data_IF_081520830916
#
_entry.id   IF_081520830916
#
_cell.length_a   1.000
_cell.length_b   1.000
_cell.length_c   1.000
_cell.angle_alpha   90.00
_cell.angle_beta   90.00
_cell.angle_gamma   90.00
#
_symmetry.space_group_name_H-M   'P 1'
#
loop_
_entity.id
_entity.type
_entity.pdbx_description
1 polymer ?
#
# COMPACT_ATOMS: atom_id res chain seq x y z
N UNK A 1 -8.47 22.21 1.26
CA UNK A 1 -7.48 21.22 1.36
C UNK A 1 -6.15 20.64 0.95
N UNK A 2 -5.71 20.79 -0.41
CA UNK A 2 -5.36 21.27 -1.02
C UNK A 2 -4.38 22.98 -1.15
N UNK A 3 -5.20 23.74 -1.03
CA UNK A 3 -4.57 25.16 -0.73
C UNK A 3 -3.92 25.16 0.84
N UNK A 4 -3.59 24.56 1.43
CA UNK A 4 -3.30 23.81 2.73
C UNK A 4 -1.94 23.13 2.76
N UNK A 5 -1.53 23.01 1.69
CA UNK A 5 -0.56 22.18 0.99
C UNK A 5 -0.79 20.48 1.53
N UNK A 6 -1.86 19.85 1.41
CA UNK A 6 -2.70 18.68 1.10
C UNK A 6 -2.35 17.70 -0.27
N UNK A 7 -1.95 16.76 -0.15
CA UNK A 7 -1.42 15.73 -1.38
C UNK A 7 -2.41 14.14 -1.70
N UNK A 8 -1.91 13.99 -2.58
CA UNK A 8 -2.86 12.16 -2.50
C UNK A 8 -2.32 11.36 -1.28
N UNK A 9 -1.56 11.69 -0.70
CA UNK A 9 -1.07 10.88 0.79
C UNK A 9 -1.83 11.20 1.68
N UNK A 10 -1.81 12.50 1.82
CA UNK A 10 -1.92 12.91 2.90
C UNK A 10 -3.74 13.10 2.94
N UNK A 11 -4.37 12.95 1.57
CA UNK A 11 -5.74 12.59 0.89
C UNK A 11 -6.47 11.01 1.86
N UNK A 12 -5.39 10.56 0.94
CA UNK A 12 -5.49 8.49 1.62
C UNK A 12 -5.70 8.56 3.24
N UNK A 13 -4.44 9.59 3.61
CA UNK A 13 -4.48 9.05 5.34
C UNK A 13 -6.23 9.93 5.58
N UNK A 14 -6.75 11.22 4.89
CA UNK A 14 -7.74 11.82 5.60
C UNK A 14 -8.89 9.90 5.70
N UNK A 15 -9.26 10.55 4.14
CA UNK A 15 -10.13 9.03 4.15
C UNK A 15 -10.40 7.93 4.63
N UNK A 16 -8.91 7.30 5.07
CA UNK A 16 -8.81 6.29 5.81
C UNK A 16 -8.94 6.56 7.49
N UNK A 17 -8.67 7.54 7.84
CA UNK A 17 -9.32 8.55 9.04
C UNK A 17 -10.61 8.16 8.99
N UNK A 18 -11.41 9.01 8.88
CA UNK A 18 -12.75 9.29 8.38
C UNK A 18 -13.57 7.38 8.41
N UNK A 19 -13.06 7.16 7.56
CA UNK A 19 -13.47 5.40 8.19
C UNK A 19 -13.33 4.73 9.59
N UNK A 20 -12.11 5.08 9.85
CA UNK A 20 -12.10 4.11 11.10
C UNK A 20 -12.60 5.07 12.58
N UNK A 21 -12.74 6.50 12.18
CA UNK A 21 -13.87 7.41 12.97
C UNK A 21 -15.31 7.28 13.32
N UNK A 22 -15.91 6.95 12.04
CA UNK A 22 -17.11 7.47 11.55
C UNK A 22 -17.95 6.11 10.95
N UNK A 23 -16.96 5.56 10.65
CA UNK A 23 -17.85 4.03 10.15
C UNK A 23 -18.40 4.49 8.39
N UNK A 24 -17.85 5.31 7.83
CA UNK A 24 -18.78 6.00 6.59
C UNK A 24 -16.91 5.66 5.40
N UNK A 25 -17.81 5.42 4.85
CA UNK A 25 -16.85 5.17 3.36
C UNK A 25 -17.05 6.47 2.70
N UNK A 26 -16.09 7.33 2.76
CA UNK A 26 -15.35 8.58 1.53
C UNK A 26 -14.41 7.83 0.73
N UNK A 27 -14.92 7.83 -0.85
CA UNK A 27 -13.86 7.88 -1.94
C UNK A 27 -13.05 8.90 -2.17
N UNK A 28 -11.77 8.94 -2.54
CA UNK A 28 -10.96 9.62 -2.57
C UNK A 28 -11.01 10.41 -3.58
N UNK A 29 -12.11 10.36 -4.79
CA UNK A 29 -12.63 11.15 -5.61
C UNK A 29 -13.78 12.05 -5.33
N UNK A 30 -14.34 11.35 -3.94
CA UNK A 30 -15.30 12.52 -3.22
C UNK A 30 -14.26 13.85 -2.56
N UNK A 31 -13.16 13.67 -2.35
CA UNK A 31 -12.10 14.91 -1.24
C UNK A 31 -11.98 15.55 -2.54
N UNK A 32 -11.37 14.96 -4.21
CA UNK A 32 -11.03 15.66 -4.81
C UNK A 32 -12.03 16.72 -5.46
N UNK A 33 -13.29 15.97 -5.40
CA UNK A 33 -14.85 16.78 -5.85
C UNK A 33 -15.13 17.74 -4.92
N UNK A 34 -14.88 17.47 -3.72
CA UNK A 34 -15.12 18.51 -2.46
C UNK A 34 -14.19 19.00 -1.40
N UNK A 35 -12.95 19.70 -1.61
CA UNK A 35 -11.72 19.82 -1.08
C UNK A 35 -11.33 20.56 -0.03
N UNK A 36 -13.00 20.45 0.68
CA UNK A 36 -13.06 21.57 2.04
C UNK A 36 -13.72 20.85 3.03
N UNK A 37 -13.69 20.95 4.30
CA UNK A 37 -14.32 20.31 5.55
C UNK A 37 -15.97 20.75 5.14
N UNK A 38 -16.42 21.88 5.06
CA UNK A 38 -17.73 22.02 4.67
C UNK A 38 -18.51 20.33 3.20
N UNK A 39 -17.37 20.57 2.27
CA UNK A 39 -17.87 19.61 1.33
C UNK A 39 -17.87 18.30 1.78
N UNK A 40 -16.88 17.90 2.11
CA UNK A 40 -16.78 16.24 3.27
C UNK A 40 -17.72 16.45 3.87
N UNK A 41 -18.15 17.36 5.24
CA UNK A 41 -18.94 16.83 6.48
C UNK A 41 -20.44 16.79 5.65
N UNK A 42 -20.49 17.35 4.55
CA UNK A 42 -21.93 16.84 3.97
C UNK A 42 -21.94 15.60 3.47
N UNK A 43 -20.69 15.23 2.80
CA UNK A 43 -20.94 14.17 1.70
C UNK A 43 -21.13 13.17 3.14
N UNK A 44 -20.36 12.96 4.40
CA UNK A 44 -20.66 11.89 5.60
C UNK A 44 -21.91 12.19 6.53
N UNK A 45 -22.58 13.74 6.31
CA UNK A 45 -23.70 13.94 7.10
C UNK A 45 -25.09 12.85 6.14
N UNK A 46 -24.70 13.21 4.84
CA UNK A 46 -26.15 12.52 3.38
C UNK A 46 -25.87 11.04 3.60
N UNK A 47 -24.45 10.29 4.16
CA UNK A 47 -24.46 8.93 4.64
C UNK A 47 -24.64 8.12 6.04
N UNK A 48 -24.37 9.54 6.71
CA UNK A 48 -25.12 8.91 8.46
C UNK A 48 -26.90 9.04 8.44
N UNK A 49 -27.60 10.11 7.66
CA UNK A 49 -28.57 10.51 7.76
C UNK A 49 -29.42 9.45 6.60
N UNK A 50 -28.93 8.49 6.17
CA UNK A 50 -29.35 7.85 5.33
C UNK A 50 -30.10 6.46 6.11
N UNK A 51 -30.04 6.65 7.33
CA UNK A 51 -30.11 5.42 7.82
C UNK A 51 -29.19 3.94 7.70
N UNK A 52 -27.93 4.37 6.75
CA UNK A 52 -27.16 3.37 6.07
C UNK A 52 -26.09 3.22 7.15
N UNK A 53 -26.32 3.19 8.44
CA UNK A 53 -25.09 2.63 9.56
C UNK A 53 -25.24 2.01 8.82
N UNK A 54 -23.71 1.35 8.89
CA UNK A 54 -23.68 -0.25 8.40
C UNK A 54 -24.40 -1.63 9.05
N UNK A 55 -25.26 -1.45 9.49
CA UNK A 55 -26.37 -2.66 9.88
C UNK A 55 -27.25 -3.13 8.61
N UNK A 56 -26.41 -3.65 8.14
CA UNK A 56 -27.02 -4.76 6.79
C UNK A 56 -25.95 -4.94 6.14
N UNK A 57 -26.30 -6.73 6.07
CA UNK A 57 -24.67 -7.46 4.93
C UNK A 57 -25.17 -6.73 3.45
N UNK A 58 -24.67 -6.13 2.87
CA UNK A 58 -24.18 -5.63 1.73
C UNK A 58 -23.04 -5.65 1.35
N UNK A 59 -21.57 -6.90 1.19
CA UNK A 59 -20.74 -6.93 0.28
C UNK A 59 -19.63 -5.87 0.22
N UNK A 60 -19.76 -4.94 0.32
CA UNK A 60 -18.54 -3.89 0.36
C UNK A 60 -17.71 -3.37 1.39
N UNK A 61 -17.59 -4.08 2.80
CA UNK A 61 -16.96 -3.89 3.85
C UNK A 61 -15.37 -4.59 3.19
N UNK A 62 -14.71 -3.22 2.69
CA UNK A 62 -13.47 -4.18 2.39
C UNK A 62 -12.59 -4.77 3.57
N UNK A 63 -12.25 -5.49 3.91
CA UNK A 63 -11.70 -7.15 4.84
C UNK A 63 -11.03 -6.35 5.61
N UNK A 64 -10.79 -6.42 6.99
CA UNK A 64 -9.90 -6.02 8.04
C UNK A 64 -8.59 -6.16 7.84
N UNK A 65 -8.13 -5.70 7.77
CA UNK A 65 -6.39 -6.41 7.35
C UNK A 65 -5.75 -6.60 8.74
N UNK A 66 -6.22 -8.20 8.43
CA UNK A 66 -5.71 -9.02 10.27
C UNK A 66 -5.10 -10.14 10.02
N UNK A 67 -4.10 -10.01 10.65
CA UNK A 67 -3.34 -11.62 10.99
C UNK A 67 -4.02 -12.30 10.74
N UNK A 68 -3.39 -13.51 9.97
CA UNK A 68 -4.23 -14.46 9.47
C UNK A 68 -3.35 -16.13 9.63
N UNK A 69 -3.73 -16.73 9.71
CA UNK A 69 -3.03 -18.13 10.10
C UNK A 69 -2.23 -17.64 8.29
N UNK A 70 -0.86 -18.72 8.25
CA UNK A 70 -0.17 -18.42 7.44
C UNK A 70 -0.21 -20.12 7.01
N UNK A 71 -0.25 -20.11 5.32
CA UNK A 71 -0.55 -21.45 5.02
C UNK A 71 0.82 -21.80 4.39
N UNK A 72 1.26 -23.17 4.48
CA UNK A 72 2.46 -23.33 4.13
C UNK A 72 2.83 -23.02 2.87
N UNK A 73 1.91 -22.34 1.27
CA UNK A 73 2.10 -22.26 0.23
C UNK A 73 1.60 -20.64 -0.08
N UNK A 74 1.89 -19.40 0.51
CA UNK A 74 1.17 -17.75 0.03
C UNK A 74 0.90 -17.69 -1.17
N UNK A 75 -0.34 -17.37 -1.68
CA UNK A 75 -0.75 -17.58 -2.84
C UNK A 75 -0.44 -15.88 -3.85
N UNK A 76 0.03 -16.09 -4.94
CA UNK A 76 0.87 -14.59 -5.38
C UNK A 76 -0.33 -13.63 -5.53
N UNK A 77 0.11 -12.84 -5.69
CA UNK A 77 -0.85 -11.26 -5.27
C UNK A 77 -0.94 -11.54 -7.43
N UNK A 78 -2.03 -10.91 -7.55
CA UNK A 78 -1.92 -10.83 -9.58
C UNK A 78 -0.67 -10.16 -9.83
N UNK A 79 -0.19 -9.16 -9.01
CA UNK A 79 0.85 -8.50 -9.73
C UNK A 79 2.31 -9.23 -9.54
N UNK A 80 2.50 -10.06 -8.32
CA UNK A 80 3.19 -10.67 -8.50
C UNK A 80 3.33 -11.66 -9.39
N UNK A 81 2.06 -12.63 -9.98
CA UNK A 81 1.71 -13.30 -10.40
C UNK A 81 2.31 -12.95 -12.36
N UNK A 82 2.35 -11.77 -12.63
CA UNK A 82 2.44 -10.96 -13.46
C UNK A 82 4.26 -10.80 -13.75
N UNK A 83 4.84 -10.25 -12.74
CA UNK A 83 6.29 -10.06 -12.64
C UNK A 83 6.87 -11.10 -12.68
N UNK A 84 6.73 -12.33 -12.06
CA UNK A 84 7.19 -13.62 -11.95
C UNK A 84 7.21 -14.31 -13.74
N UNK A 85 5.56 -14.00 -14.69
CA UNK A 85 5.56 -14.38 -16.23
C UNK A 85 6.54 -13.87 -16.77
N UNK A 86 6.71 -12.31 -16.84
CA UNK A 86 7.70 -11.73 -17.40
C UNK A 86 9.06 -12.01 -17.37
N UNK A 87 9.46 -12.48 -15.43
CA UNK A 87 10.77 -12.57 -15.45
C UNK A 87 11.35 -14.58 -16.37
N UNK A 88 10.21 -14.65 -16.46
CA UNK A 88 10.55 -15.72 -17.04
C UNK A 88 10.25 -15.70 -18.40
N UNK A 89 9.86 -15.04 -19.03
CA UNK A 89 9.64 -14.46 -20.47
C UNK A 89 11.06 -14.10 -20.63
N UNK A 90 11.82 -13.01 -20.04
CA UNK A 90 12.52 -12.24 -20.40
C UNK A 90 14.10 -13.47 -20.32
N UNK A 91 14.00 -14.72 -19.86
CA UNK A 91 15.09 -15.35 -19.67
C UNK A 91 15.15 -16.49 -20.89
N UNK A 92 14.01 -15.98 -21.35
CA UNK A 92 14.17 -17.08 -22.98
C UNK A 92 14.39 -15.96 -24.06
N UNK A 93 14.59 -14.31 -23.96
CA UNK A 93 15.39 -13.59 -25.33
C UNK A 93 16.75 -12.83 -24.77
N UNK A 94 17.50 -13.36 -25.17
CA UNK A 94 19.40 -13.50 -25.28
C UNK A 94 19.09 -11.72 -24.73
N UNK A 95 19.88 -11.09 -23.65
CA UNK A 95 19.85 -9.61 -22.84
C UNK A 95 19.06 -8.58 -22.90
N UNK A 96 17.46 -9.58 -22.07
CA UNK A 96 16.68 -8.81 -21.81
C UNK A 96 16.42 -8.96 -20.11
N UNK A 97 17.19 -9.69 -19.66
CA UNK A 97 17.74 -9.96 -17.99
C UNK A 97 17.89 -8.56 -17.42
N UNK A 98 17.58 -7.79 -16.71
CA UNK A 98 17.30 -6.70 -15.64
C UNK A 98 16.45 -6.09 -16.29
N UNK A 99 14.90 -5.55 -16.87
CA UNK A 99 14.05 -4.83 -16.77
C UNK A 99 13.26 -4.32 -15.40
N UNK A 100 13.35 -5.45 -14.91
CA UNK A 100 12.58 -4.98 -13.69
C UNK A 100 13.93 -4.61 -12.44
N UNK A 101 15.03 -5.06 -12.47
CA UNK A 101 15.97 -4.32 -11.48
C UNK A 101 15.50 -2.89 -11.19
N UNK A 102 15.82 -2.53 -10.05
CA UNK A 102 15.68 -1.23 -9.29
C UNK A 102 17.15 -1.21 -8.23
N UNK A 103 17.93 -0.16 -9.47
CA UNK A 103 19.19 -0.27 -8.38
C UNK A 103 18.93 1.08 -7.77
N UNK A 104 19.86 0.91 -6.53
CA UNK A 104 20.00 2.04 -5.80
C UNK A 104 21.44 2.54 -5.77
N UNK A 105 21.73 3.85 -5.28
CA UNK A 105 23.01 4.28 -5.45
C UNK A 105 23.25 5.39 -4.79
N UNK A 106 24.23 4.95 -3.65
CA UNK A 106 24.33 5.84 -2.11
C UNK A 106 25.77 6.49 -2.41
N UNK A 107 26.31 7.66 -2.13
CA UNK A 107 27.49 8.13 -1.92
C UNK A 107 27.50 8.50 -0.47
N UNK A 108 28.20 7.28 0.21
CA UNK A 108 28.04 7.63 2.21
C UNK A 108 29.79 8.32 2.02
N UNK A 109 29.63 9.49 2.91
CA UNK A 109 31.07 10.16 3.09
C UNK A 109 31.14 10.15 4.96
N UNK A 110 33.00 10.05 5.14
CA UNK A 110 33.35 9.49 6.49
C UNK A 110 33.19 8.53 6.44
N UNK A 111 34.08 8.24 8.02
CA UNK A 111 34.11 6.67 8.30
C UNK A 111 33.02 6.31 8.44
N UNK A 112 32.56 5.13 7.84
CA UNK A 112 32.05 3.77 7.84
C UNK A 112 31.98 3.18 8.22
N UNK A 113 31.59 2.22 9.30
CA UNK A 113 31.33 1.02 10.17
C UNK A 113 30.87 -0.16 9.25
N UNK A 114 31.88 -0.69 8.17
CA UNK A 114 31.05 -1.73 7.65
C UNK A 114 30.40 -2.73 8.26
N UNK A 115 30.87 -3.54 9.68
CA UNK A 115 30.46 -4.50 10.20
C UNK A 115 28.71 -3.84 10.49
N UNK A 116 28.56 -2.94 11.46
CA UNK A 116 27.16 -1.94 11.45
C UNK A 116 26.46 -1.91 10.13
N UNK A 117 26.98 -1.66 8.82
CA UNK A 117 26.40 -1.73 7.65
C UNK A 117 25.57 -2.81 7.51
N UNK A 118 26.26 -3.89 7.49
CA UNK A 118 26.12 -5.64 6.97
C UNK A 118 24.68 -5.58 8.10
N UNK A 119 25.22 -5.65 9.26
CA UNK A 119 23.95 -5.97 10.02
C UNK A 119 23.11 -5.59 10.15
N UNK A 120 22.74 -4.19 9.77
CA UNK A 120 21.78 -3.40 9.72
C UNK A 120 20.87 -3.54 7.95
N UNK A 121 21.53 -4.06 7.41
CA UNK A 121 21.04 -4.67 6.02
C UNK A 121 20.60 -6.16 6.53
N UNK A 122 21.21 -6.68 7.28
CA UNK A 122 20.57 -8.14 7.88
C UNK A 122 19.33 -7.90 8.72
N UNK A 123 19.10 -6.51 9.42
CA UNK A 123 18.02 -6.70 10.48
C UNK A 123 16.53 -6.09 9.31
N UNK A 124 17.31 -5.77 8.25
CA UNK A 124 16.34 -5.21 7.05
C UNK A 124 15.49 -6.51 6.54
N UNK A 125 16.39 -7.01 5.86
CA UNK A 125 15.86 -8.54 5.66
C UNK A 125 15.35 -9.26 6.29
N UNK A 126 15.79 -9.72 8.02
CA UNK A 126 15.19 -10.48 8.65
C UNK A 126 13.88 -10.07 9.35
N UNK A 127 13.55 -8.50 8.79
CA UNK A 127 12.18 -7.76 9.69
C UNK A 127 11.30 -7.92 8.27
N UNK A 128 11.62 -8.21 7.00
CA UNK A 128 11.06 -7.89 5.43
C UNK A 128 10.81 -9.31 5.01
N UNK A 129 9.72 -10.27 5.40
CA UNK A 129 9.79 -11.32 4.62
C UNK A 129 9.67 -11.21 3.08
N UNK A 130 9.39 -10.27 2.95
CA UNK A 130 9.01 -9.96 1.21
C UNK A 130 10.84 -10.09 0.47
N UNK A 131 11.71 -9.67 1.21
CA UNK A 131 13.30 -9.76 0.85
C UNK A 131 13.98 -11.77 1.31
N UNK A 132 13.08 -12.02 1.78
CA UNK A 132 13.17 -13.71 1.84
C UNK A 132 12.50 -14.85 1.16
N UNK A 133 11.43 -14.05 0.58
CA UNK A 133 10.75 -15.09 -0.04
C UNK A 133 10.80 -15.52 -1.59
N UNK A 134 10.81 -17.00 -1.77
CA UNK A 134 11.09 -17.48 -3.15
C UNK A 134 10.14 -17.69 -4.24
N UNK A 135 9.77 -16.91 -5.04
CA UNK A 135 8.58 -17.58 -5.87
C UNK A 135 9.11 -19.24 -6.84
N UNK A 136 8.07 -19.47 -7.35
CA UNK A 136 7.63 -21.03 -7.83
C UNK A 136 8.70 -21.08 -8.94
#
# INVERSE_FOLDING_TARGET
FFDLGGDSLSGMRLVARVRAVLDVEVGIGELFGAPTVAGLARCVGERLGSGSGSGSGSGFGRPVLAARVRPDVVPLSFAQQRMWFLNRLEETVPGAASAYNLPLVLRISGALDLAALEAALGDVADRHESLRTVFP
#
